data_IF_041590339731
#
_entry.id   IF_041590339731
#
_cell.length_a   1.000
_cell.length_b   1.000
_cell.length_c   1.000
_cell.angle_alpha   90.00
_cell.angle_beta   90.00
_cell.angle_gamma   90.00
#
_symmetry.space_group_name_H-M   'P 1'
#
loop_
_entity.id
_entity.type
_entity.pdbx_description
1 polymer ?
#
# COMPACT_ATOMS: atom_id res chain seq x y z
N UNK A 1 44.08 -2.75 -37.13
CA UNK A 1 44.59 -3.28 -36.01
C UNK A 1 43.51 -3.95 -34.92
N UNK A 2 43.86 -4.61 -34.16
CA UNK A 2 42.65 -5.31 -33.90
C UNK A 2 41.45 -4.69 -32.76
N UNK A 3 40.57 -4.74 -32.33
CA UNK A 3 39.88 -4.23 -31.41
C UNK A 3 39.40 -5.95 -30.79
N UNK A 4 39.97 -5.70 -29.29
CA UNK A 4 38.94 -7.00 -28.68
C UNK A 4 38.16 -6.54 -28.06
N UNK A 5 37.19 -7.09 -28.48
CA UNK A 5 35.49 -6.93 -27.44
C UNK A 5 35.54 -7.69 -26.61
N UNK A 6 35.45 -7.48 -25.18
CA UNK A 6 35.54 -8.32 -23.78
C UNK A 6 34.27 -8.19 -23.62
N UNK A 7 34.19 -9.88 -23.87
CA UNK A 7 32.33 -10.10 -23.49
C UNK A 7 32.64 -9.74 -22.04
N UNK A 8 31.52 -9.17 -21.17
CA UNK A 8 30.79 -9.24 -20.20
C UNK A 8 29.81 -10.20 -19.96
N UNK A 9 29.81 -11.27 -19.49
CA UNK A 9 29.02 -12.15 -19.15
C UNK A 9 27.87 -11.74 -17.95
N UNK A 10 27.11 -11.48 -18.15
CA UNK A 10 25.87 -11.05 -17.47
C UNK A 10 25.31 -12.20 -16.63
N UNK A 11 26.20 -12.04 -15.29
CA UNK A 11 25.14 -12.86 -14.70
C UNK A 11 23.95 -12.76 -13.97
N UNK A 12 23.36 -13.89 -14.27
CA UNK A 12 21.32 -13.91 -14.31
C UNK A 12 21.25 -14.39 -12.72
N UNK A 13 20.88 -12.85 -11.92
CA UNK A 13 20.28 -13.51 -10.28
C UNK A 13 20.11 -14.58 -10.03
N UNK A 14 20.71 -15.48 -9.00
CA UNK A 14 20.51 -16.25 -8.96
C UNK A 14 19.23 -16.50 -7.67
N UNK A 15 18.24 -17.07 -8.21
CA UNK A 15 16.97 -17.13 -7.75
C UNK A 15 17.18 -17.42 -6.17
N UNK A 16 17.02 -16.85 -5.16
CA UNK A 16 17.38 -17.12 -3.94
C UNK A 16 16.08 -17.45 -3.25
N UNK A 17 15.82 -18.82 -3.55
CA UNK A 17 14.50 -19.80 -3.05
C UNK A 17 15.09 -19.58 -1.05
N UNK A 18 14.91 -18.37 -0.41
CA UNK A 18 15.08 -18.46 0.87
C UNK A 18 13.69 -18.87 1.64
N UNK A 19 14.21 -20.72 2.38
CA UNK A 19 12.85 -20.56 3.21
C UNK A 19 12.32 -19.76 4.36
N UNK A 20 11.00 -19.66 4.30
CA UNK A 20 10.05 -19.29 5.20
C UNK A 20 10.77 -19.08 6.42
N UNK A 21 11.61 -18.15 6.95
CA UNK A 21 11.67 -18.10 8.26
C UNK A 21 10.90 -17.46 9.43
N UNK A 22 10.16 -18.05 10.28
CA UNK A 22 9.65 -17.69 10.99
C UNK A 22 10.05 -16.88 12.20
N UNK A 23 9.01 -15.47 11.47
CA UNK A 23 9.43 -14.76 12.90
C UNK A 23 9.05 -14.44 14.23
N UNK A 24 9.89 -14.74 14.60
CA UNK A 24 9.55 -14.92 16.74
C UNK A 24 9.53 -13.47 16.67
N UNK A 25 8.12 -13.11 17.40
CA UNK A 25 7.99 -11.80 17.84
C UNK A 25 8.30 -12.28 19.14
N UNK A 26 9.09 -11.81 19.98
CA UNK A 26 9.37 -11.66 21.22
C UNK A 26 8.41 -10.86 21.87
N UNK A 27 7.01 -11.04 22.41
CA UNK A 27 6.44 -10.64 23.34
C UNK A 27 5.42 -11.61 23.55
N UNK A 28 4.97 -12.62 24.83
CA UNK A 28 4.18 -13.47 25.03
C UNK A 28 2.80 -12.54 25.15
N UNK A 29 1.88 -12.88 24.30
CA UNK A 29 0.39 -12.77 24.59
C UNK A 29 -0.37 -14.04 24.32
N UNK A 30 -0.95 -14.17 25.13
CA UNK A 30 -1.67 -15.69 25.28
C UNK A 30 -2.03 -16.07 24.16
N UNK A 31 -1.89 -17.42 23.39
CA UNK A 31 -2.95 -18.41 23.39
C UNK A 31 -3.81 -18.35 21.89
N UNK A 32 -3.54 -17.78 20.61
CA UNK A 32 -4.21 -17.95 19.42
C UNK A 32 -2.59 -18.32 18.38
N UNK A 33 -2.69 -19.59 18.33
CA UNK A 33 -2.06 -20.30 17.73
C UNK A 33 -1.74 -19.29 16.13
N UNK A 34 -0.71 -19.18 16.34
CA UNK A 34 0.05 -18.58 14.87
C UNK A 34 -0.43 -19.28 13.88
N UNK A 35 -1.72 -18.87 12.87
CA UNK A 35 -2.31 -19.53 11.82
C UNK A 35 -0.86 -19.84 10.99
N UNK A 36 -0.85 -20.81 10.64
CA UNK A 36 0.38 -21.23 9.86
C UNK A 36 0.08 -20.76 8.40
N UNK A 37 0.66 -20.47 7.34
CA UNK A 37 0.35 -19.49 6.49
C UNK A 37 0.79 -20.62 5.50
N UNK A 38 1.97 -21.64 5.75
CA UNK A 38 2.61 -22.25 4.46
C UNK A 38 0.96 -23.42 4.62
N UNK A 39 -0.17 -23.96 5.63
CA UNK A 39 -1.16 -24.68 4.79
C UNK A 39 -2.06 -23.80 4.39
N UNK A 40 -2.56 -23.07 4.38
CA UNK A 40 -3.50 -22.40 3.32
C UNK A 40 -2.97 -22.75 2.23
N UNK A 41 -4.22 -22.84 1.10
CA UNK A 41 -4.13 -23.03 -0.14
C UNK A 41 -4.57 -21.81 -0.79
N UNK A 42 -3.52 -21.38 -1.78
CA UNK A 42 -3.19 -19.81 -2.11
C UNK A 42 -4.64 -19.73 -3.30
N UNK A 43 -4.55 -19.01 -3.21
CA UNK A 43 -5.64 -18.35 -5.04
C UNK A 43 -7.24 -19.58 -4.88
N UNK A 44 -8.10 -19.53 -6.13
CA UNK A 44 -9.26 -19.99 -5.96
C UNK A 44 -9.16 -22.09 -5.28
N UNK A 45 -8.13 -22.08 -5.25
CA UNK A 45 -8.06 -23.48 -5.15
C UNK A 45 -8.71 -23.78 -3.74
N UNK A 46 -9.24 -22.95 -3.09
CA UNK A 46 -10.44 -23.29 -1.79
C UNK A 46 -11.20 -23.84 -2.26
N UNK A 47 -11.61 -23.07 -3.75
CA UNK A 47 -12.84 -23.72 -4.29
C UNK A 47 -13.51 -24.63 -5.07
N UNK A 48 -11.97 -25.40 -5.39
CA UNK A 48 -12.10 -26.79 -5.69
C UNK A 48 -11.84 -27.46 -5.39
N UNK A 49 -11.35 -27.05 -3.73
CA UNK A 49 -10.55 -28.16 -3.01
C UNK A 49 -11.85 -28.59 -2.35
N UNK A 50 -12.06 -30.09 -1.69
CA UNK A 50 -12.88 -30.87 -0.20
C UNK A 50 -11.97 -30.13 0.60
N UNK A 51 -12.78 -29.11 1.34
CA UNK A 51 -12.10 -28.38 2.48
C UNK A 51 -12.70 -29.41 3.65
N UNK A 52 -11.63 -30.18 4.64
CA UNK A 52 -11.64 -30.65 5.38
C UNK A 52 -11.54 -30.32 6.77
N UNK A 53 -10.35 -30.65 7.45
CA UNK A 53 -10.03 -30.23 8.96
C UNK A 53 -9.03 -28.83 8.44
N UNK A 54 -8.97 -28.25 7.35
CA UNK A 54 -8.04 -26.99 7.02
C UNK A 54 -8.63 -25.56 7.27
N UNK A 55 -8.63 -25.29 8.04
CA UNK A 55 -9.10 -24.00 8.47
C UNK A 55 -8.69 -22.88 7.33
N UNK A 56 -9.90 -22.29 6.50
CA UNK A 56 -10.06 -21.36 5.89
C UNK A 56 -10.16 -20.11 7.00
N UNK A 57 -9.52 -19.07 6.12
CA UNK A 57 -9.37 -17.62 7.13
C UNK A 57 -10.83 -17.06 6.47
N UNK A 58 -11.17 -16.20 8.01
CA UNK A 58 -12.80 -15.63 7.63
C UNK A 58 -12.54 -14.99 8.91
N UNK A 59 -13.49 -14.27 8.94
CA UNK A 59 -13.94 -12.97 9.53
C UNK A 59 -13.83 -13.12 11.08
N UNK A 60 -14.40 -14.85 11.52
CA UNK A 60 -14.10 -14.87 12.40
C UNK A 60 -12.63 -15.31 13.31
N UNK A 61 -12.10 -15.13 12.47
CA UNK A 61 -10.79 -15.49 13.37
C UNK A 61 -9.59 -14.11 13.17
N UNK A 62 -10.19 -12.99 12.49
CA UNK A 62 -9.63 -11.51 12.97
C UNK A 62 -9.62 -11.43 14.55
N UNK A 63 -8.27 -11.31 15.37
CA UNK A 63 -8.34 -10.79 16.16
C UNK A 63 -8.95 -9.87 17.02
N UNK A 64 -8.96 -9.24 18.26
CA UNK A 64 -9.85 -7.82 18.56
C UNK A 64 -9.14 -7.04 17.98
N UNK A 65 -8.01 -6.31 17.57
CA UNK A 65 -7.62 -5.00 17.39
C UNK A 65 -7.75 -5.38 16.34
N UNK A 66 -8.09 -6.24 15.22
CA UNK A 66 -8.12 -6.16 13.70
C UNK A 66 -10.35 -5.83 13.39
N UNK A 67 -11.20 -6.48 14.20
CA UNK A 67 -12.31 -6.14 14.73
C UNK A 67 -12.42 -4.46 15.11
N UNK A 68 -12.05 -3.93 15.64
CA UNK A 68 -12.00 -2.92 16.33
C UNK A 68 -12.02 -1.78 15.48
N UNK A 69 -10.71 -1.89 14.55
CA UNK A 69 -10.17 -1.45 13.39
C UNK A 69 -11.27 -1.32 11.95
N UNK A 70 -11.91 -2.20 11.77
CA UNK A 70 -12.89 -2.46 10.90
C UNK A 70 -13.66 -1.24 11.23
N UNK A 71 -14.31 -1.89 12.83
CA UNK A 71 -15.49 -1.20 12.96
C UNK A 71 -15.42 0.35 13.00
N UNK A 72 -13.93 0.80 13.32
CA UNK A 72 -13.72 2.08 13.37
C UNK A 72 -13.84 2.69 12.17
N UNK A 73 -12.99 2.26 11.26
CA UNK A 73 -13.50 2.52 10.06
C UNK A 73 -14.65 2.75 8.98
N UNK A 74 -15.64 1.49 9.49
CA UNK A 74 -16.93 1.40 9.27
C UNK A 74 -17.53 3.25 10.26
N UNK A 75 -17.71 3.15 11.18
CA UNK A 75 -18.04 3.94 11.31
C UNK A 75 -18.10 5.48 10.84
N UNK A 76 -16.40 5.63 10.72
CA UNK A 76 -16.31 6.81 10.23
C UNK A 76 -16.66 7.60 8.53
N UNK A 77 -16.61 5.96 7.86
CA UNK A 77 -16.95 5.50 6.28
C UNK A 77 -18.69 6.33 6.58
N UNK A 78 -19.65 5.77 7.62
CA UNK A 78 -21.14 5.62 7.44
C UNK A 78 -21.40 6.88 8.21
N UNK A 79 -20.76 7.37 8.77
CA UNK A 79 -21.33 8.98 9.70
C UNK A 79 -20.93 10.26 9.42
N UNK A 80 -19.11 9.68 9.14
CA UNK A 80 -18.53 11.16 8.21
C UNK A 80 -18.81 11.12 6.59
N UNK A 81 -18.27 9.81 5.91
CA UNK A 81 -18.24 10.11 4.42
C UNK A 81 -19.81 10.04 3.56
N UNK A 82 -20.76 8.64 4.32
CA UNK A 82 -21.85 8.21 3.71
C UNK A 82 -22.73 9.93 3.25
N UNK A 83 -22.94 10.35 4.19
CA UNK A 83 -23.66 11.67 4.29
C UNK A 83 -23.09 12.85 3.09
N UNK A 84 -21.82 12.83 2.58
CA UNK A 84 -21.58 13.71 1.61
C UNK A 84 -21.18 13.27 0.46
N UNK A 85 -21.42 11.55 0.03
CA UNK A 85 -21.13 11.12 -1.40
C UNK A 85 -21.47 11.08 -2.21
N UNK A 86 -23.16 11.70 -2.43
CA UNK A 86 -23.36 11.76 -3.20
C UNK A 86 -23.85 13.12 -4.05
N UNK A 87 -23.50 14.21 -2.79
CA UNK A 87 -23.47 15.91 -3.77
C UNK A 87 -21.76 16.64 -3.19
N UNK A 88 -21.29 16.03 -2.17
CA UNK A 88 -19.94 17.16 -1.48
C UNK A 88 -18.77 16.13 -2.60
N UNK A 89 -19.04 15.25 -2.03
CA UNK A 89 -16.92 14.36 -2.74
C UNK A 89 -16.88 13.97 -3.87
N UNK A 90 -18.21 14.65 -4.76
CA UNK A 90 -18.13 14.35 -6.36
C UNK A 90 -18.13 16.26 -6.98
N UNK A 91 -18.17 16.94 -5.94
CA UNK A 91 -17.72 18.73 -6.48
C UNK A 91 -16.69 18.89 -6.91
N UNK A 92 -15.53 17.95 -6.28
CA UNK A 92 -14.04 18.25 -5.95
C UNK A 92 -13.84 19.23 -5.11
N UNK A 93 -14.24 19.30 -3.85
CA UNK A 93 -14.11 20.28 -3.29
C UNK A 93 -12.43 19.88 -2.30
N UNK A 94 -11.42 20.81 -3.00
CA UNK A 94 -9.84 20.18 -2.61
C UNK A 94 -9.70 20.24 -1.13
N UNK A 95 -10.61 21.33 -0.48
CA UNK A 95 -10.78 21.37 0.91
C UNK A 95 -11.58 20.79 1.90
N UNK A 96 -12.25 20.13 1.57
CA UNK A 96 -13.21 19.06 1.74
C UNK A 96 -12.29 17.81 2.04
N UNK A 97 -12.13 17.44 0.51
CA UNK A 97 -11.70 16.02 0.76
C UNK A 97 -10.22 16.17 1.34
N UNK A 98 -8.98 17.23 1.73
CA UNK A 98 -8.03 17.54 2.79
C UNK A 98 -8.17 17.26 4.22
N UNK A 99 -9.36 18.02 4.67
CA UNK A 99 -10.21 17.62 5.82
C UNK A 99 -10.20 16.55 6.27
N UNK A 100 -11.09 15.86 5.00
CA UNK A 100 -11.48 14.43 5.47
C UNK A 100 -9.97 13.23 5.50
N UNK A 101 -9.37 13.56 4.73
CA UNK A 101 -7.56 12.82 4.79
C UNK A 101 -6.71 13.21 6.46
N UNK A 102 -7.26 14.30 6.43
CA UNK A 102 -6.27 14.82 7.89
C UNK A 102 -7.29 13.81 8.68
N UNK A 103 -8.32 13.66 9.11
CA UNK A 103 -9.36 13.33 10.23
C UNK A 103 -9.23 11.43 9.99
N UNK A 104 -8.64 11.07 8.93
CA UNK A 104 -8.29 9.89 9.01
C UNK A 104 -6.90 9.08 9.05
N UNK A 105 -6.03 10.77 8.84
CA UNK A 105 -4.60 10.51 9.52
C UNK A 105 -4.77 10.37 11.05
N UNK A 106 -5.47 11.23 11.70
CA UNK A 106 -5.89 11.07 13.14
C UNK A 106 -6.11 10.20 13.55
N UNK A 107 -6.69 9.43 12.95
CA UNK A 107 -7.54 7.83 13.26
C UNK A 107 -6.59 6.76 12.81
N UNK A 108 -5.37 7.09 12.58
CA UNK A 108 -4.09 6.28 11.96
C UNK A 108 -4.91 5.32 10.96
N UNK A 109 -5.47 5.64 9.90
CA UNK A 109 -6.16 5.00 8.69
C UNK A 109 -5.42 5.15 7.66
N UNK A 110 -4.08 6.02 7.55
CA UNK A 110 -3.24 6.30 6.85
C UNK A 110 -1.94 6.11 6.43
N UNK A 111 -1.53 5.44 7.86
CA UNK A 111 -0.03 4.88 8.18
C UNK A 111 0.20 3.21 8.51
N UNK A 112 -0.88 2.55 7.61
CA UNK A 112 -1.33 1.66 8.11
C UNK A 112 0.34 0.40 7.22
N UNK A 113 0.90 0.10 6.48
CA UNK A 113 2.02 -0.53 6.29
C UNK A 113 3.40 0.40 6.43
N UNK A 114 3.17 1.56 6.66
CA UNK A 114 4.06 2.62 7.43
C UNK A 114 5.09 2.01 8.96
N UNK A 115 6.35 1.56 8.73
CA UNK A 115 6.65 1.41 9.81
C UNK A 115 6.49 2.33 11.06
N UNK A 116 6.41 2.24 12.35
CA UNK A 116 6.10 2.85 13.86
C UNK A 116 6.97 3.91 13.39
N UNK A 117 8.26 3.77 13.57
CA UNK A 117 9.51 4.99 13.89
C UNK A 117 9.56 5.75 12.65
N UNK A 118 8.50 5.65 11.65
CA UNK A 118 8.08 6.96 10.66
C UNK A 118 6.38 7.25 10.96
N UNK A 119 5.63 7.15 11.79
CA UNK A 119 4.35 7.75 12.32
C UNK A 119 3.38 6.26 12.21
N UNK A 120 3.36 5.61 11.68
CA UNK A 120 2.25 4.61 10.72
C UNK A 120 2.49 2.96 12.16
N UNK A 121 1.43 2.49 11.94
CA UNK A 121 0.65 0.97 12.45
C UNK A 121 1.85 0.08 12.59
N UNK A 122 2.30 -0.06 10.85
CA UNK A 122 3.04 -1.49 11.13
C UNK A 122 2.26 -2.74 10.85
N UNK A 123 1.15 -2.65 10.22
CA UNK A 123 -0.03 -3.57 10.66
C UNK A 123 0.20 -4.48 9.73
N UNK A 124 -0.48 -5.52 9.31
CA UNK A 124 -0.54 -6.46 8.43
C UNK A 124 -0.97 -6.16 7.15
N UNK A 125 -0.61 -7.09 5.87
CA UNK A 125 -1.72 -6.88 4.76
C UNK A 125 -2.97 -6.98 4.89
N UNK A 126 -3.28 -8.15 6.23
CA UNK A 126 -4.83 -8.17 6.51
C UNK A 126 -5.48 -7.22 7.14
N UNK A 127 -4.75 -6.29 7.84
CA UNK A 127 -5.62 -4.96 8.37
C UNK A 127 -5.43 -4.01 7.43
N UNK A 128 -5.06 -4.26 6.50
CA UNK A 128 -5.17 -3.02 5.06
C UNK A 128 -6.24 -3.62 4.23
N UNK A 129 -6.43 -4.95 4.35
CA UNK A 129 -7.67 -5.38 3.60
C UNK A 129 -9.21 -5.36 4.66
N UNK A 130 -9.09 -5.34 5.67
CA UNK A 130 -10.23 -4.71 6.50
C UNK A 130 -10.32 -3.51 6.07
N UNK A 131 -9.34 -2.58 6.49
CA UNK A 131 -9.72 -0.75 6.14
C UNK A 131 -10.21 -0.70 5.15
N UNK A 132 -9.91 -1.11 3.75
CA UNK A 132 -10.64 -1.57 2.75
C UNK A 132 -11.81 -1.98 2.42
N UNK A 133 -12.19 -2.86 3.13
CA UNK A 133 -13.20 -3.62 3.56
C UNK A 133 -14.38 -1.97 4.37
N UNK A 134 -13.74 -1.70 5.50
CA UNK A 134 -14.03 -0.46 6.13
C UNK A 134 -14.65 0.33 5.59
N UNK A 135 -13.69 0.87 4.69
CA UNK A 135 -14.02 2.36 3.84
C UNK A 135 -15.03 2.09 2.72
N UNK A 136 -15.52 1.06 2.37
CA UNK A 136 -16.42 0.67 0.98
C UNK A 136 -17.45 1.11 1.63
N UNK A 137 -18.09 1.66 2.54
CA UNK A 137 -19.50 1.63 2.93
C UNK A 137 -19.53 3.27 3.32
N UNK A 138 -18.87 4.55 2.59
CA UNK A 138 -18.73 5.64 2.50
C UNK A 138 -19.29 6.11 0.96
N UNK A 139 -19.83 5.10 0.46
CA UNK A 139 -21.07 5.52 -1.42
C UNK A 139 -20.26 5.84 -1.97
N UNK A 140 -18.73 5.90 -1.50
CA UNK A 140 -18.06 7.24 -3.21
C UNK A 140 -16.60 6.41 -3.44
N UNK A 141 -16.98 5.71 -4.38
CA UNK A 141 -15.77 4.93 -5.19
C UNK A 141 -14.54 5.95 -5.42
N UNK A 142 -14.75 7.06 -5.36
CA UNK A 142 -13.28 8.49 -6.01
C UNK A 142 -12.80 8.54 -4.61
N UNK A 143 -13.92 8.38 -3.36
CA UNK A 143 -13.00 8.73 -2.32
C UNK A 143 -12.26 7.42 -2.18
N UNK A 144 -12.78 6.01 -2.11
CA UNK A 144 -12.30 4.99 -1.45
C UNK A 144 -11.00 4.69 -2.87
N UNK A 145 -10.82 5.25 -3.93
CA UNK A 145 -9.84 5.33 -4.25
C UNK A 145 -8.49 6.54 -3.85
N UNK A 146 -9.12 7.93 -3.41
CA UNK A 146 -8.05 8.49 -2.39
C UNK A 146 -7.28 8.50 -1.52
N UNK A 147 -8.08 7.48 -0.46
CA UNK A 147 -7.44 6.58 0.45
C UNK A 147 -6.36 5.66 0.03
N UNK A 148 -7.15 4.55 -0.81
CA UNK A 148 -6.14 3.48 -1.40
C UNK A 148 -4.71 4.01 -2.28
N UNK A 149 -5.48 5.11 -2.66
CA UNK A 149 -3.64 5.87 -3.38
C UNK A 149 -2.36 6.20 -2.31
N UNK A 150 -3.38 6.81 -1.64
CA UNK A 150 -2.69 7.32 -0.23
C UNK A 150 -1.70 6.15 0.41
N UNK A 151 -2.98 5.01 1.11
CA UNK A 151 -2.37 3.83 1.76
C UNK A 151 -1.78 2.52 1.23
N UNK A 152 -1.67 3.16 -0.23
CA UNK A 152 -1.00 1.72 -1.10
C UNK A 152 -0.27 2.45 -2.42
N UNK A 153 -0.24 2.59 -3.37
CA UNK A 153 1.02 2.65 -4.53
C UNK A 153 1.35 3.83 -4.47
N UNK A 154 0.66 5.15 -3.79
CA UNK A 154 1.76 6.35 -3.84
C UNK A 154 2.69 6.23 -2.23
N UNK A 155 2.27 5.67 -1.88
CA UNK A 155 3.57 5.58 -0.13
C UNK A 155 4.19 4.72 -0.63
N UNK A 156 3.59 3.36 -0.95
CA UNK A 156 4.85 2.10 -0.98
C UNK A 156 6.02 2.15 -1.70
N UNK A 157 6.05 2.79 -2.77
CA UNK A 157 7.58 3.45 -3.53
C UNK A 157 8.39 3.90 -2.95
N UNK A 158 7.96 4.69 -1.57
CA UNK A 158 8.99 5.58 -0.47
C UNK A 158 8.99 4.36 0.09
N UNK A 159 7.67 3.56 1.25
CA UNK A 159 8.48 2.71 1.88
C UNK A 159 9.48 1.68 1.44
N UNK A 160 9.00 0.90 0.35
CA UNK A 160 10.00 -0.33 -0.07
C UNK A 160 11.32 0.28 -0.39
N UNK A 161 11.83 1.18 -1.62
CA UNK A 161 12.78 1.74 -2.07
C UNK A 161 13.01 3.06 -1.70
N UNK A 162 12.61 4.05 -0.82
CA UNK A 162 13.41 5.16 -0.27
C UNK A 162 14.45 4.63 0.53
N UNK A 163 15.25 5.36 1.08
CA UNK A 163 16.32 5.66 2.07
C UNK A 163 15.40 6.49 3.10
N UNK A 164 16.80 6.14 4.61
CA UNK A 164 16.10 6.39 5.49
C UNK A 164 15.73 8.13 5.45
N UNK A 165 16.58 9.11 5.14
CA UNK A 165 16.57 10.01 4.80
C UNK A 165 14.84 11.03 4.31
N UNK A 166 14.91 10.12 3.28
CA UNK A 166 13.67 10.11 2.13
C UNK A 166 12.38 9.64 2.77
N UNK A 167 12.54 8.55 3.87
CA UNK A 167 11.12 7.93 4.78
C UNK A 167 10.43 9.02 5.81
N UNK A 168 11.89 9.04 6.32
CA UNK A 168 11.73 10.50 7.74
C UNK A 168 11.01 11.65 6.85
N UNK A 169 11.67 11.92 6.01
CA UNK A 169 11.03 13.09 5.25
C UNK A 169 9.54 13.81 4.55
N UNK A 170 8.85 12.20 4.12
CA UNK A 170 7.88 12.00 3.58
C UNK A 170 6.81 11.38 4.23
N UNK A 171 7.19 9.93 5.29
CA UNK A 171 6.45 9.07 5.55
C UNK A 171 5.42 10.02 6.58
N UNK A 172 5.96 10.84 7.90
CA UNK A 172 5.05 11.28 9.21
C UNK A 172 3.88 12.14 8.20
N UNK A 173 4.16 12.83 7.29
CA UNK A 173 3.23 13.91 6.82
C UNK A 173 2.13 13.40 5.65
N UNK A 174 2.35 11.83 5.36
CA UNK A 174 1.65 11.15 4.38
C UNK A 174 0.82 10.35 5.46
N UNK A 175 1.19 9.95 6.26
CA UNK A 175 0.37 9.20 7.47
C UNK A 175 -0.47 10.16 8.74
N UNK A 176 -0.67 11.25 8.59
CA UNK A 176 -0.77 12.25 9.29
C UNK A 176 -1.87 13.33 8.09
N UNK A 177 -1.97 12.59 6.85
CA UNK A 177 -2.81 13.52 6.08
C UNK A 177 -2.01 14.86 5.57
N UNK A 178 -1.09 15.36 6.04
CA UNK A 178 -0.44 16.66 5.68
C UNK A 178 -0.30 16.68 4.00
N UNK A 179 0.11 15.36 4.03
CA UNK A 179 0.91 15.03 2.36
C UNK A 179 0.02 13.87 1.70
N UNK A 180 -0.30 14.46 0.45
CA UNK A 180 -1.16 13.79 -0.35
C UNK A 180 -0.44 13.25 -1.31
N UNK A 181 -0.38 11.28 -1.05
CA UNK A 181 0.74 10.72 -2.33
C UNK A 181 -0.25 10.39 -3.57
N UNK A 182 0.77 10.52 -4.99
CA UNK A 182 0.00 10.37 -6.33
C UNK A 182 1.45 9.79 -6.95
N UNK A 183 0.20 8.46 -7.30
CA UNK A 183 0.95 7.82 -9.00
C UNK A 183 0.85 8.14 -9.76
N UNK A 184 1.74 8.35 -11.05
CA UNK A 184 1.59 8.99 -11.99
C UNK A 184 2.70 7.60 -12.97
N UNK A 185 1.87 6.76 -13.40
CA UNK A 185 1.95 5.81 -14.20
C UNK A 185 2.19 5.84 -15.98
N UNK A 186 0.47 6.03 -16.44
CA UNK A 186 0.19 5.97 -17.81
C UNK A 186 0.69 7.09 -18.28
N UNK A 187 0.92 6.91 -19.47
CA UNK A 187 1.98 7.87 -20.65
C UNK A 187 0.92 8.09 -22.06
N UNK A 188 1.11 8.55 -23.29
CA UNK A 188 0.05 8.67 -23.85
C UNK A 188 0.05 7.51 -24.83
N UNK A 189 1.60 6.66 -24.77
CA UNK A 189 1.89 5.32 -25.87
C UNK A 189 2.00 4.63 -24.97
N UNK A 190 2.06 4.64 -23.61
CA UNK A 190 2.34 3.59 -22.55
C UNK A 190 1.09 3.20 -21.59
N UNK A 191 -0.25 2.62 -21.96
CA UNK A 191 -1.46 2.17 -20.75
C UNK A 191 -1.09 0.81 -19.94
N UNK A 192 -1.79 -0.13 -20.72
CA UNK A 192 -1.42 -1.64 -20.11
C UNK A 192 -0.34 -1.73 -20.40
N UNK A 193 0.69 -1.28 -21.53
CA UNK A 193 2.12 -1.63 -21.66
C UNK A 193 2.74 -0.71 -20.73
N UNK A 194 2.82 -0.70 -19.51
CA UNK A 194 3.42 0.09 -18.76
C UNK A 194 5.22 0.08 -18.71
N UNK A 195 5.34 -0.84 -19.04
CA UNK A 195 6.71 -1.01 -19.14
C UNK A 195 7.84 -0.27 -20.47
N UNK A 196 7.04 0.13 -21.37
CA UNK A 196 7.30 0.75 -22.51
C UNK A 196 7.13 2.21 -22.29
N UNK A 197 6.91 2.74 -21.21
CA UNK A 197 6.88 4.25 -20.92
C UNK A 197 8.64 5.01 -21.54
N UNK A 198 8.05 6.19 -21.85
CA UNK A 198 9.49 6.73 -22.75
C UNK A 198 9.93 7.90 -21.47
N UNK A 199 8.99 8.34 -20.66
CA UNK A 199 9.61 9.29 -19.58
C UNK A 199 11.07 9.05 -19.08
N UNK A 200 11.90 9.61 -19.15
CA UNK A 200 13.53 9.10 -18.94
C UNK A 200 13.83 10.43 -17.72
N UNK A 201 14.99 9.76 -17.20
CA UNK A 201 15.71 9.92 -15.97
C UNK A 201 17.01 10.49 -15.84
N UNK A 202 17.61 11.22 -16.04
CA UNK A 202 19.34 11.30 -16.48
C UNK A 202 19.64 12.35 -15.11
N UNK A 203 20.63 11.53 -14.46
CA UNK A 203 21.12 11.96 -13.58
C UNK A 203 22.19 13.08 -13.99
N UNK A 204 21.96 14.38 -12.96
CA UNK A 204 22.83 15.68 -13.17
C UNK A 204 24.26 15.09 -13.11
N UNK A 205 25.11 16.34 -13.72
CA UNK A 205 26.16 16.11 -13.50
C UNK A 205 26.87 16.29 -12.53
N UNK A 206 26.45 17.19 -11.44
CA UNK A 206 27.10 17.37 -10.17
C UNK A 206 26.42 15.89 -8.94
N UNK A 207 25.89 15.15 -9.86
CA UNK A 207 25.28 13.97 -9.23
C UNK A 207 23.83 13.70 -8.29
N UNK A 208 23.06 15.08 -8.13
CA UNK A 208 22.60 15.72 -7.22
C UNK A 208 20.97 15.16 -7.50
N UNK A 209 21.03 15.16 -8.40
CA UNK A 209 19.87 15.50 -8.81
C UNK A 209 19.13 14.89 -9.89
N UNK A 210 18.11 13.97 -10.43
CA UNK A 210 17.55 13.76 -11.62
C UNK A 210 16.77 14.54 -12.80
N UNK A 211 17.11 14.80 -13.86
CA UNK A 211 16.52 15.76 -14.87
C UNK A 211 15.59 14.98 -15.33
N UNK A 212 13.73 14.65 -15.35
CA UNK A 212 13.09 14.06 -15.80
C UNK A 212 12.33 14.60 -16.65
N UNK A 213 12.37 13.91 -17.76
CA UNK A 213 11.52 14.64 -19.02
C UNK A 213 10.29 13.38 -19.57
N UNK A 214 9.64 14.18 -19.47
CA UNK A 214 8.02 12.68 -20.10
C UNK A 214 7.15 13.66 -19.71
N UNK A 215 5.92 12.87 -20.01
CA UNK A 215 4.59 13.02 -20.38
C UNK A 215 3.55 12.09 -19.44
N UNK A 216 3.30 12.46 -18.60
CA UNK A 216 2.16 11.23 -18.00
C UNK A 216 0.80 11.80 -18.21
N UNK A 217 -0.37 11.28 -17.93
CA UNK A 217 -1.61 11.32 -18.37
C UNK A 217 -2.58 10.62 -16.57
N UNK A 218 -3.26 11.98 -16.81
CA UNK A 218 -4.16 12.07 -15.31
C UNK A 218 -3.52 12.38 -14.10
#
# INVERSE_FOLDING_TARGET
>A
MLNKHENVEKEKPQSNSKKNGVVKNGNGVNGHALMDFSKIKTGGKFLTNVVGSEKVFCKELFSEEEKMIYEAMKDFATNELLPLSQNELNKKDEKLIRKLVEQMGELGFLGIDVPEKYGGSEMTKTGMCILAEGISFCGSPSFCTVWNVQTSIGSLGIIWYGNDEQKKKWLPGICSGEKIAAFGLTEPEAGSDATNSKTTGVLSDDGKHYIVNGQKIF
#
